data_IF_950600483057
#
_entry.id   IF_950600483057
#
_cell.length_a   1.000
_cell.length_b   1.000
_cell.length_c   1.000
_cell.angle_alpha   90.00
_cell.angle_beta   90.00
_cell.angle_gamma   90.00
#
_symmetry.space_group_name_H-M   'P 1'
#
loop_
_entity.id
_entity.type
_entity.pdbx_description
1 polymer ?
#
# COMPACT_ATOMS: atom_id res chain seq x y z
N UNK A 1 -6.14 2.85 -16.56
CA UNK A 1 -5.69 1.22 -16.22
C UNK A 1 -5.50 0.96 -14.57
N UNK A 2 -4.47 1.90 -13.69
CA UNK A 2 -4.23 1.18 -12.39
C UNK A 2 -5.83 1.53 -11.75
N UNK A 3 -5.95 2.27 -11.54
CA UNK A 3 -7.44 2.11 -10.74
C UNK A 3 -8.23 1.25 -11.39
N UNK A 4 -8.37 0.97 -12.44
CA UNK A 4 -9.07 -0.23 -13.08
C UNK A 4 -9.12 -1.74 -12.27
N UNK A 5 -7.81 -1.89 -12.37
CA UNK A 5 -7.80 -3.32 -11.58
C UNK A 5 -7.78 -3.27 -10.18
N UNK A 6 -7.59 -2.25 -9.63
CA UNK A 6 -7.80 -2.34 -7.94
C UNK A 6 -9.69 -1.96 -8.03
N UNK A 7 -10.58 -1.46 -8.80
CA UNK A 7 -11.59 -1.70 -8.36
C UNK A 7 -12.08 -3.13 -9.25
N UNK A 8 -12.02 -3.95 -10.04
CA UNK A 8 -12.20 -5.56 -10.15
C UNK A 8 -11.14 -6.16 -9.39
N UNK A 9 -10.03 -5.68 -8.84
CA UNK A 9 -10.16 -6.88 -7.48
C UNK A 9 -10.95 -6.86 -6.56
N UNK A 10 -11.34 -5.80 -6.07
CA UNK A 10 -12.20 -5.34 -5.16
C UNK A 10 -13.76 -5.65 -4.89
N UNK A 11 -14.30 -5.80 -6.51
CA UNK A 11 -15.47 -6.17 -6.98
C UNK A 11 -15.24 -7.88 -6.32
N UNK A 12 -14.15 -8.44 -6.60
CA UNK A 12 -14.18 -10.10 -6.96
C UNK A 12 -14.12 -10.64 -5.57
N UNK A 13 -13.92 -9.49 -4.19
CA UNK A 13 -13.21 -10.00 -2.79
C UNK A 13 -12.04 -10.21 -2.83
N UNK A 14 -11.32 -9.81 -3.51
CA UNK A 14 -9.69 -10.12 -3.61
C UNK A 14 -8.56 -8.87 -3.40
N UNK A 15 -8.86 -8.08 -3.27
CA UNK A 15 -8.55 -6.84 -2.93
C UNK A 15 -8.92 -5.93 -2.11
N UNK A 16 -8.61 -4.88 -1.80
CA UNK A 16 -9.06 -3.56 -0.55
C UNK A 16 -8.13 -2.56 -1.11
N UNK A 17 -8.81 -1.71 -1.43
CA UNK A 17 -7.99 0.00 -1.77
C UNK A 17 -8.24 0.73 -0.17
N UNK A 18 -6.91 1.04 -0.21
CA UNK A 18 -6.97 2.02 0.97
C UNK A 18 -7.18 3.54 0.43
N UNK A 19 -8.46 3.77 1.22
CA UNK A 19 -8.66 5.73 0.93
C UNK A 19 -7.19 6.38 1.12
N UNK A 20 -7.57 7.45 0.54
CA UNK A 20 -6.45 8.40 0.63
C UNK A 20 -5.77 8.50 2.33
N UNK A 21 -4.87 8.68 2.94
CA UNK A 21 -4.55 8.73 4.13
C UNK A 21 -3.61 9.29 4.07
N UNK A 22 -3.30 10.61 5.06
CA UNK A 22 -2.02 10.95 5.21
C UNK A 22 -0.81 10.38 6.50
N UNK A 23 -1.17 10.04 7.10
CA UNK A 23 -0.53 9.35 8.37
C UNK A 23 -0.46 7.67 8.52
N UNK A 24 0.29 7.26 9.17
CA UNK A 24 0.99 5.91 9.62
C UNK A 24 -0.60 5.30 10.91
N UNK A 25 -1.11 5.93 11.37
CA UNK A 25 -1.61 5.79 12.38
C UNK A 25 -3.17 5.55 11.57
N UNK A 26 -3.45 6.52 10.69
CA UNK A 26 -4.72 6.66 10.15
C UNK A 26 -4.82 5.15 9.58
N UNK A 27 -3.84 4.52 8.89
CA UNK A 27 -3.67 3.43 8.14
C UNK A 27 -4.19 2.61 8.91
N UNK A 28 -3.07 1.99 9.50
CA UNK A 28 -3.08 1.33 10.80
C UNK A 28 -4.30 0.77 10.89
N UNK A 29 -4.82 2.26 11.90
CA UNK A 29 -5.80 2.20 12.81
C UNK A 29 -7.47 1.77 11.60
N UNK A 30 -7.35 2.60 10.03
CA UNK A 30 -8.48 1.52 9.40
C UNK A 30 -8.09 0.17 9.02
N UNK A 31 -7.32 -0.47 8.75
CA UNK A 31 -7.14 -2.15 8.41
C UNK A 31 -7.37 -2.73 9.70
N UNK A 32 -6.43 -2.10 10.76
CA UNK A 32 -7.06 -3.12 11.30
C UNK A 32 -8.20 -3.01 12.17
N UNK A 33 -9.02 -2.14 12.44
CA UNK A 33 -10.43 -2.55 12.51
C UNK A 33 -11.36 -2.88 11.07
N UNK A 34 -11.20 -2.41 9.99
CA UNK A 34 -11.94 -3.23 9.17
C UNK A 34 -11.64 -4.84 9.17
N UNK A 35 -9.89 -5.12 9.21
CA UNK A 35 -10.34 -6.35 9.10
C UNK A 35 -10.69 -7.31 10.54
N UNK A 36 -10.65 -6.53 12.03
CA UNK A 36 -11.52 -7.08 12.74
C UNK A 36 -12.36 -7.14 12.81
N UNK A 37 -13.47 -6.55 12.12
CA UNK A 37 -15.02 -6.46 12.23
C UNK A 37 -15.30 -7.22 11.29
N UNK A 38 -14.93 -7.62 10.27
CA UNK A 38 -15.07 -8.11 8.86
C UNK A 38 -14.32 -9.62 9.08
N UNK A 39 -13.74 -10.35 10.54
CA UNK A 39 -12.84 -11.58 10.67
C UNK A 39 -11.73 -11.72 9.35
N UNK A 40 -11.32 -10.56 8.64
CA UNK A 40 -10.41 -11.21 7.70
C UNK A 40 -9.04 -11.35 8.11
N UNK A 41 -8.70 -12.17 7.69
CA UNK A 41 -6.93 -12.71 8.00
C UNK A 41 -5.81 -12.87 6.75
N UNK A 42 -7.16 -12.43 5.43
CA UNK A 42 -6.32 -12.56 4.31
C UNK A 42 -6.78 -11.69 3.25
N UNK A 43 -5.86 -10.13 3.03
CA UNK A 43 -6.82 -9.31 2.37
C UNK A 43 -6.58 -9.67 1.05
N UNK A 44 -6.04 -10.45 0.59
CA UNK A 44 -5.09 -10.89 -0.74
C UNK A 44 -4.11 -9.61 -1.91
N UNK A 45 -5.07 -8.87 -1.82
CA UNK A 45 -4.00 -7.59 -2.51
C UNK A 45 -4.61 -6.45 -1.79
N UNK A 46 -3.60 -5.09 -1.29
CA UNK A 46 -3.92 -4.18 -0.69
C UNK A 46 -3.31 -2.70 -1.87
N UNK A 47 -4.45 -1.87 -2.32
CA UNK A 47 -3.38 -0.81 -3.02
C UNK A 47 -4.00 0.51 -2.47
N UNK A 48 -2.60 1.40 -2.62
CA UNK A 48 -2.41 2.31 -1.72
C UNK A 48 -2.02 3.54 -3.42
N UNK A 49 -3.83 4.14 -3.55
CA UNK A 49 -3.23 5.60 -4.17
C UNK A 49 -2.87 6.65 -4.16
N UNK A 50 -1.85 6.66 -4.44
CA UNK A 50 -1.12 8.69 -3.60
C UNK A 50 -1.59 9.32 -4.17
N UNK A 51 -1.55 10.45 -3.24
CA UNK A 51 -2.39 11.68 -4.12
C UNK A 51 -0.82 12.49 -4.93
N UNK A 52 -1.36 13.15 -5.99
CA UNK A 52 0.30 13.64 -6.81
C UNK A 52 0.62 14.88 -6.06
N UNK A 53 -0.05 15.59 -5.00
CA UNK A 53 0.77 16.71 -4.31
C UNK A 53 0.96 16.12 -3.10
N UNK A 54 1.36 15.02 -2.81
CA UNK A 54 2.03 14.85 -1.00
C UNK A 54 2.99 15.03 -0.82
N UNK A 55 3.15 15.51 0.80
CA UNK A 55 4.64 15.59 0.96
C UNK A 55 5.46 15.03 0.94
N UNK A 56 6.49 14.71 1.09
CA UNK A 56 7.96 13.74 1.42
C UNK A 56 7.59 12.92 2.51
N UNK A 57 7.43 13.68 3.63
CA UNK A 57 7.13 13.35 4.93
C UNK A 57 5.86 12.67 5.33
N UNK A 58 4.97 12.81 4.56
CA UNK A 58 3.56 11.74 4.33
C UNK A 58 3.99 10.76 4.05
N UNK A 59 4.33 10.81 2.66
CA UNK A 59 5.08 9.89 2.11
C UNK A 59 5.88 8.82 3.01
N UNK A 60 6.62 9.00 3.48
CA UNK A 60 7.62 8.25 4.50
C UNK A 60 6.77 7.60 5.59
N UNK A 61 5.71 8.65 5.88
CA UNK A 61 4.63 7.64 7.22
C UNK A 61 3.71 6.49 6.12
N UNK A 62 3.39 6.41 4.80
CA UNK A 62 2.52 5.66 4.22
C UNK A 62 3.73 4.37 3.85
N UNK A 63 4.93 4.59 3.39
CA UNK A 63 6.14 3.33 3.06
C UNK A 63 6.13 2.99 4.54
N UNK A 64 6.60 3.62 5.74
CA UNK A 64 6.65 2.85 7.00
C UNK A 64 5.63 1.74 7.69
N UNK A 65 4.05 2.48 7.43
CA UNK A 65 2.72 1.62 7.36
C UNK A 65 2.96 0.48 6.64
N UNK A 66 3.58 0.93 5.29
CA UNK A 66 3.60 -0.72 4.49
C UNK A 66 4.77 -1.80 4.98
N UNK A 67 5.97 -1.55 5.45
CA UNK A 67 6.87 -1.96 5.87
C UNK A 67 6.02 -3.04 7.09
N UNK A 68 5.16 -2.35 8.46
CA UNK A 68 4.83 -2.91 9.21
C UNK A 68 3.84 -3.92 8.98
N UNK A 69 2.50 -3.87 7.20
CA UNK A 69 1.97 -4.55 7.15
C UNK A 69 2.50 -6.07 6.72
N UNK A 70 3.83 -5.23 6.15
CA UNK A 70 4.63 -6.95 5.43
C UNK A 70 5.41 -7.66 6.64
N UNK A 71 5.07 -7.33 7.44
CA UNK A 71 5.17 -8.24 9.29
C UNK A 71 4.07 -8.85 9.62
N UNK A 72 3.21 -8.87 8.66
CA UNK A 72 2.13 -9.89 8.80
C UNK A 72 1.10 -9.06 9.82
N UNK A 73 1.20 -7.74 10.42
CA UNK A 73 0.25 -7.64 11.49
C UNK A 73 -0.36 -6.01 11.19
N UNK A 74 -1.28 -6.22 12.03
CA UNK A 74 -1.94 -4.35 11.94
C UNK A 74 -2.15 -4.21 13.42
N UNK A 75 -2.20 -3.24 13.73
CA UNK A 75 -2.68 -2.75 15.23
C UNK A 75 -3.29 -0.88 15.07
N UNK A 76 -4.34 -0.82 16.08
CA UNK A 76 -4.68 0.18 16.70
C UNK A 76 -4.20 0.90 17.73
N UNK A 77 -3.57 2.15 17.46
CA UNK A 77 -2.84 2.48 18.55
C UNK A 77 -3.72 3.95 19.29
N UNK A 78 -4.89 4.21 18.82
CA UNK A 78 -5.70 5.49 19.17
C UNK A 78 -6.64 4.97 19.93
N UNK A 79 -7.46 4.03 19.95
CA UNK A 79 -8.42 3.60 21.16
C UNK A 79 -7.96 2.39 21.56
N UNK A 80 -7.79 2.09 22.18
CA UNK A 80 -7.09 0.93 23.49
C UNK A 80 -6.14 0.20 22.33
N UNK A 81 -5.16 -0.07 22.58
CA UNK A 81 -3.90 -0.94 22.02
C UNK A 81 -5.01 -2.44 21.82
N UNK A 82 -4.98 -2.66 19.85
CA UNK A 82 -5.55 -3.81 19.51
C UNK A 82 -4.29 -4.24 18.06
N UNK A 83 -4.50 -5.47 18.03
CA UNK A 83 -3.91 -6.46 17.29
C UNK A 83 -4.40 -7.36 16.62
N UNK A 84 -4.13 -7.29 15.52
CA UNK A 84 -4.77 -8.23 14.40
C UNK A 84 -3.37 -8.92 13.42
N UNK A 85 -3.29 -9.59 13.44
CA UNK A 85 -2.45 -11.01 12.63
C UNK A 85 -3.00 -11.23 10.95
N UNK A 86 -2.34 -10.98 10.07
CA UNK A 86 -3.01 -11.29 8.88
C UNK A 86 -1.75 -12.23 7.94
N UNK A 87 -2.01 -12.64 7.13
CA UNK A 87 -1.43 -13.23 6.12
C UNK A 87 -0.81 -11.82 5.02
N UNK A 88 0.50 -12.15 4.37
CA UNK A 88 0.91 -10.73 3.86
C UNK A 88 -0.06 -10.58 3.00
N UNK A 89 -0.23 -9.61 2.62
CA UNK A 89 -0.80 -9.43 0.94
C UNK A 89 0.17 -8.91 0.37
N UNK A 90 -0.45 -8.81 -1.35
CA UNK A 90 0.17 -8.44 -2.49
C UNK A 90 0.17 -6.96 -2.50
N UNK A 91 0.68 -6.02 -1.96
CA UNK A 91 0.54 -4.39 -2.13
C UNK A 91 1.51 -3.44 -3.27
N UNK A 92 0.11 -2.93 -3.63
CA UNK A 92 0.54 -2.16 -4.80
C UNK A 92 0.31 -0.35 -4.19
N UNK A 93 1.48 0.01 -4.69
CA UNK A 93 1.99 1.40 -4.46
C UNK A 93 1.39 2.23 -6.04
N UNK A 94 0.53 3.04 -6.13
CA UNK A 94 0.27 4.19 -7.22
C UNK A 94 0.81 5.31 -7.11
N UNK A 95 1.67 5.48 -7.69
CA UNK A 95 2.13 6.99 -7.61
C UNK A 95 3.06 7.81 -8.77
N UNK A 96 2.45 8.77 -8.82
CA UNK A 96 3.00 9.87 -10.14
C UNK A 96 4.19 10.57 -9.97
N UNK A 97 5.02 10.14 -9.13
CA UNK A 97 6.46 10.51 -8.50
C UNK A 97 7.15 9.29 -8.67
N UNK A 98 8.69 9.44 -8.96
CA UNK A 98 9.47 8.43 -8.52
C UNK A 98 9.89 8.53 -6.81
N UNK A 99 9.57 7.30 -5.96
CA UNK A 99 9.77 7.30 -5.15
C UNK A 99 11.51 7.64 -4.13
N UNK A 100 11.55 8.10 -2.98
CA UNK A 100 13.20 8.37 -2.89
C UNK A 100 13.88 6.86 -2.66
N UNK A 101 14.22 6.34 -3.56
CA UNK A 101 14.79 5.20 -3.51
C UNK A 101 15.75 4.30 -2.09
N UNK A 102 16.08 5.67 -1.39
CA UNK A 102 16.61 4.81 -0.32
C UNK A 102 16.11 4.68 0.55
N UNK A 103 14.53 5.06 0.59
CA UNK A 103 13.51 4.91 1.97
C UNK A 103 12.92 3.42 1.24
N UNK A 104 13.56 2.54 0.50
CA UNK A 104 12.84 1.30 -0.16
C UNK A 104 13.98 0.08 -0.02
N UNK A 105 13.39 -1.26 0.58
CA UNK A 105 14.74 -1.96 0.57
C UNK A 105 14.60 -2.75 -0.99
N UNK A 106 15.89 -2.79 -1.31
CA UNK A 106 15.82 -3.03 -2.57
C UNK A 106 15.39 -4.72 -2.71
N UNK A 107 15.04 -5.37 -1.63
CA UNK A 107 14.73 -6.84 -2.04
C UNK A 107 13.34 -6.66 -1.98
N UNK A 108 12.96 -6.23 -1.44
CA UNK A 108 10.85 -5.94 -1.03
C UNK A 108 9.94 -5.14 -1.88
N UNK A 109 11.00 -4.40 -2.54
CA UNK A 109 10.37 -3.56 -3.38
C UNK A 109 10.17 -3.89 -5.11
N UNK A 110 9.82 -3.53 -6.29
CA UNK A 110 9.68 -3.93 -7.38
C UNK A 110 9.32 -2.66 -8.13
N UNK A 111 10.06 -1.88 -9.01
CA UNK A 111 9.19 -0.56 -9.72
C UNK A 111 9.01 -0.67 -10.95
N UNK A 112 7.50 -0.67 -11.35
CA UNK A 112 7.05 -0.61 -12.77
C UNK A 112 6.66 0.85 -13.25
N UNK A 113 6.65 0.81 -14.66
CA UNK A 113 5.81 2.08 -14.88
C UNK A 113 5.20 1.32 -16.64
N UNK A 114 4.45 2.13 -16.90
CA UNK A 114 3.77 2.37 -18.19
C UNK A 114 3.84 2.68 -19.12
N UNK A 115 4.59 2.39 -20.38
CA UNK A 115 5.06 2.90 -21.18
C UNK A 115 3.89 3.55 -22.29
N UNK A 116 4.18 3.89 -23.30
CA UNK A 116 3.60 4.31 -24.45
C UNK A 116 2.38 3.70 -24.86
N UNK A 117 2.62 2.46 -25.30
CA UNK A 117 1.98 0.88 -25.53
C UNK A 117 0.96 1.00 -24.76
N UNK A 118 1.14 1.16 -23.19
CA UNK A 118 0.29 1.22 -21.99
C UNK A 118 0.44 -0.31 -21.59
N UNK A 119 1.48 -1.06 -21.74
CA UNK A 119 2.07 -1.74 -20.82
C UNK A 119 3.22 -1.44 -19.78
N UNK A 120 2.71 -2.86 -18.88
CA UNK A 120 3.55 -2.40 -17.67
C UNK A 120 4.68 -3.47 -17.72
N UNK A 121 5.57 -2.49 -17.64
CA UNK A 121 7.57 -2.55 -17.62
C UNK A 121 7.84 -2.07 -16.49
N UNK A 122 9.54 -3.30 -16.75
CA UNK A 122 10.37 -2.86 -15.40
C UNK A 122 11.02 -0.89 -15.32
N UNK A 123 10.91 -0.03 -14.46
CA UNK A 123 11.43 1.10 -14.29
C UNK A 123 12.81 0.63 -14.27
N UNK A 124 13.37 1.68 -14.85
CA UNK A 124 14.67 1.50 -14.86
C UNK A 124 15.44 2.92 -14.61
N UNK A 125 16.62 3.04 -14.05
CA UNK A 125 16.48 4.42 -12.93
C UNK A 125 17.43 4.46 -14.24
N UNK A 126 17.62 6.08 -14.72
CA UNK A 126 18.80 6.51 -15.60
C UNK A 126 19.95 6.81 -14.88
N UNK A 127 20.25 6.79 -13.79
CA UNK A 127 21.45 7.06 -13.12
C UNK A 127 22.19 5.74 -12.60
N UNK A 128 21.33 4.52 -13.21
CA UNK A 128 21.98 2.95 -12.66
C UNK A 128 22.79 2.93 -14.16
#
# INVERSE_FOLDING_TARGET
GKSYLASVLELLNRGFRCPPMNDFKDVMQLLCNYCMDNEIRDLGHLFFDLPRAMYKDKLAGIFSSIEEILECRLFDLRNHYKRWYIECPNIWVYTNAIPNMSDLSTDRWKLWTINDKLELVPYIDPLD
#
